data_IF_541069668315
#
_entry.id   IF_541069668315
#
_cell.length_a   1.000
_cell.length_b   1.000
_cell.length_c   1.000
_cell.angle_alpha   90.00
_cell.angle_beta   90.00
_cell.angle_gamma   90.00
#
_symmetry.space_group_name_H-M   'P 1'
#
loop_
_entity.id
_entity.type
_entity.pdbx_description
1 polymer ?
#
# COMPACT_ATOMS: atom_id res chain seq x y z
N UNK A 1 -11.22 1.87 13.23
CA UNK A 1 -11.49 3.08 11.90
C UNK A 1 -11.09 4.43 12.96
N UNK A 2 -9.54 4.77 12.35
CA UNK A 2 -8.81 6.38 12.80
C UNK A 2 -9.15 7.21 12.23
N UNK A 3 -9.64 8.51 12.47
CA UNK A 3 -9.71 9.67 11.85
C UNK A 3 -7.98 10.53 11.43
N UNK A 4 -8.07 10.88 10.20
CA UNK A 4 -6.82 11.27 9.38
C UNK A 4 -7.18 13.03 9.20
N UNK A 5 -6.67 14.04 9.42
CA UNK A 5 -6.66 14.97 9.35
C UNK A 5 -5.10 15.44 9.11
N UNK A 6 -4.71 16.33 8.26
CA UNK A 6 -3.44 16.31 7.35
C UNK A 6 -3.45 18.36 6.88
N UNK A 7 -3.14 19.13 7.17
CA UNK A 7 -2.65 20.48 6.77
C UNK A 7 -1.40 20.30 5.46
N UNK A 8 -2.26 20.49 4.20
CA UNK A 8 -1.50 20.38 3.03
C UNK A 8 -0.73 21.57 3.03
N UNK A 9 -0.56 22.86 3.61
CA UNK A 9 0.57 24.02 3.62
C UNK A 9 0.91 24.46 2.03
N UNK A 10 -0.02 24.38 1.30
CA UNK A 10 -0.06 24.73 -0.48
C UNK A 10 0.44 23.48 -1.28
N UNK A 11 0.21 22.35 -0.47
CA UNK A 11 1.39 21.34 -1.49
C UNK A 11 0.90 21.06 -3.03
N UNK A 12 1.55 20.36 -3.90
CA UNK A 12 1.36 19.97 -4.83
C UNK A 12 1.00 18.57 -4.94
N UNK A 13 1.37 17.86 -4.33
CA UNK A 13 1.78 16.09 -3.92
C UNK A 13 1.44 15.84 -2.74
N UNK A 14 -0.01 14.82 -3.40
CA UNK A 14 -0.37 14.04 -2.23
C UNK A 14 0.06 12.81 -1.56
N UNK A 15 0.57 12.09 -1.21
CA UNK A 15 0.77 10.98 -0.84
C UNK A 15 0.22 9.90 0.35
N UNK A 16 -0.55 9.16 -0.01
CA UNK A 16 -1.32 8.38 0.60
C UNK A 16 -0.68 6.85 0.79
N UNK A 17 0.02 6.38 2.02
CA UNK A 17 0.60 5.33 2.47
C UNK A 17 -0.19 4.39 3.53
N UNK A 18 -0.15 2.81 2.96
CA UNK A 18 -0.80 2.30 4.15
C UNK A 18 1.05 0.99 4.43
N UNK A 19 1.08 0.47 5.40
CA UNK A 19 1.77 -0.29 5.89
C UNK A 19 1.32 -1.21 6.67
N UNK A 20 2.13 -2.51 6.65
CA UNK A 20 1.55 -3.38 7.60
C UNK A 20 1.93 -4.02 9.40
N UNK A 21 1.93 -2.60 9.31
CA UNK A 21 2.20 -2.65 10.85
C UNK A 21 3.55 -2.91 11.27
N UNK A 22 4.48 -3.98 10.18
CA UNK A 22 5.75 -4.52 11.13
C UNK A 22 5.15 -5.92 11.44
N UNK A 23 3.95 -6.71 11.28
CA UNK A 23 3.39 -7.63 11.53
C UNK A 23 3.32 -8.91 10.20
N UNK A 24 3.36 -8.18 9.07
CA UNK A 24 3.20 -8.93 7.93
C UNK A 24 2.39 -8.58 7.35
N UNK A 25 1.82 -8.20 6.06
CA UNK A 25 0.84 -7.86 5.01
C UNK A 25 -0.70 -8.81 5.41
N UNK A 26 -0.55 -10.13 5.86
CA UNK A 26 -1.89 -10.79 5.79
C UNK A 26 -2.95 -10.64 6.22
N UNK A 27 -3.71 -10.40 5.33
CA UNK A 27 -5.25 -9.59 5.43
C UNK A 27 -5.41 -8.34 5.64
N UNK A 28 -4.51 -7.49 5.25
CA UNK A 28 -3.90 -5.82 5.74
C UNK A 28 -5.46 -5.38 4.19
N UNK A 29 -6.15 -5.37 4.06
CA UNK A 29 -7.04 -5.18 3.25
C UNK A 29 -7.89 -3.70 4.07
N UNK A 30 -7.17 -2.63 3.12
CA UNK A 30 -7.64 -1.51 4.10
C UNK A 30 -8.41 -0.20 2.84
N UNK A 31 -9.04 0.27 3.58
CA UNK A 31 -9.89 1.67 2.65
C UNK A 31 -9.45 3.15 3.22
N UNK A 32 -9.29 3.99 2.53
CA UNK A 32 -8.94 5.27 3.12
C UNK A 32 -10.35 5.80 2.93
N UNK A 33 -11.32 5.76 3.94
CA UNK A 33 -12.50 6.53 3.50
C UNK A 33 -13.41 7.68 3.73
N UNK A 34 -13.80 8.10 3.10
CA UNK A 34 -14.44 9.28 2.67
C UNK A 34 -13.41 10.49 2.41
N UNK A 35 -12.11 10.69 1.82
CA UNK A 35 -11.26 10.63 1.48
C UNK A 35 -11.65 12.68 0.77
N UNK A 36 -11.02 13.71 1.33
CA UNK A 36 -11.38 14.38 1.07
C UNK A 36 -10.82 15.74 1.20
N UNK A 37 -10.51 16.83 -0.11
CA UNK A 37 -9.98 17.96 -0.22
C UNK A 37 -10.61 19.30 0.52
N UNK A 38 -10.60 20.28 1.34
CA UNK A 38 -11.18 21.05 1.66
C UNK A 38 -9.86 22.35 1.05
N UNK A 39 -10.69 23.75 1.39
CA UNK A 39 -9.96 24.61 1.54
C UNK A 39 -10.86 26.00 0.80
N UNK A 40 -10.21 27.23 0.48
CA UNK A 40 -10.95 28.57 0.09
C UNK A 40 -11.74 28.19 -1.31
N UNK A 41 -11.41 26.96 -2.40
CA UNK A 41 -12.50 26.33 -2.99
C UNK A 41 -13.46 25.56 -2.64
N UNK A 42 -13.45 25.51 -1.48
CA UNK A 42 -14.73 24.27 -0.89
C UNK A 42 -13.92 23.17 -0.55
N UNK A 43 -14.69 22.10 -0.87
CA UNK A 43 -14.23 20.69 -1.05
C UNK A 43 -14.33 19.89 -2.11
N UNK A 44 -13.50 18.46 -2.04
CA UNK A 44 -13.77 17.88 -3.44
C UNK A 44 -12.98 16.71 -3.19
N UNK A 45 -13.85 15.81 -3.76
CA UNK A 45 -13.86 14.24 -3.01
C UNK A 45 -12.80 13.57 -3.66
N UNK A 46 -11.59 13.20 -3.18
CA UNK A 46 -9.80 13.00 -3.19
C UNK A 46 -10.40 11.92 -4.72
N UNK A 47 -11.64 10.75 -4.34
CA UNK A 47 -12.37 9.99 -5.43
C UNK A 47 -12.51 10.18 -6.95
N UNK A 48 -12.60 11.68 -6.81
CA UNK A 48 -13.20 12.25 -8.42
C UNK A 48 -12.12 12.75 -9.02
N UNK A 49 -10.61 12.52 -7.97
CA UNK A 49 -9.64 13.21 -8.65
C UNK A 49 -8.47 11.55 -9.35
N UNK A 50 -8.12 11.99 -10.29
CA UNK A 50 -7.19 11.00 -10.69
C UNK A 50 -5.89 11.11 -10.02
N UNK A 51 -5.36 9.77 -9.79
CA UNK A 51 -3.99 9.37 -9.21
C UNK A 51 -2.65 9.47 -10.05
N UNK A 52 -2.06 10.03 -10.11
CA UNK A 52 -0.53 10.20 -10.62
C UNK A 52 -0.01 8.30 -10.78
N UNK A 53 -0.33 7.97 -9.95
CA UNK A 53 0.58 6.33 -9.42
C UNK A 53 -0.38 5.89 -8.53
N UNK A 54 -0.28 4.75 -8.77
CA UNK A 54 -1.07 3.78 -7.12
C UNK A 54 -0.35 2.36 -6.83
N UNK A 55 0.17 1.83 -6.15
CA UNK A 55 0.39 0.33 -5.73
C UNK A 55 -0.06 -0.13 -5.03
N UNK A 56 -0.05 -1.44 -5.00
CA UNK A 56 -0.36 -2.42 -3.97
C UNK A 56 -0.20 -3.38 -3.31
N UNK A 57 0.76 -3.74 -2.58
CA UNK A 57 1.37 -5.21 -2.04
C UNK A 57 0.25 -6.42 -2.46
N UNK A 58 -1.34 -6.53 -2.54
CA UNK A 58 -1.75 -7.45 -2.71
C UNK A 58 -3.51 -6.56 -3.87
N UNK A 59 -3.27 -6.55 -5.37
CA UNK A 59 -4.44 -6.48 -5.76
C UNK A 59 -4.03 -4.99 -6.52
N UNK A 60 -4.75 -3.70 -6.42
CA UNK A 60 -4.74 -2.97 -7.47
C UNK A 60 -5.92 -1.91 -6.26
N UNK A 61 -5.30 -0.57 -5.99
CA UNK A 61 -5.76 0.43 -5.26
C UNK A 61 -6.91 0.53 -6.43
N UNK A 62 -8.43 0.71 -5.91
CA UNK A 62 -9.84 1.13 -6.46
C UNK A 62 -10.81 2.03 -5.93
N UNK A 63 -11.11 2.76 -6.41
CA UNK A 63 -12.11 3.55 -6.21
C UNK A 63 -13.52 2.95 -5.87
N UNK A 64 -14.26 3.26 -4.38
CA UNK A 64 -15.45 2.50 -4.48
C UNK A 64 -15.61 0.89 -4.67
N UNK A 65 -14.09 0.08 -4.21
CA UNK A 65 -14.04 -1.50 -4.53
C UNK A 65 -12.92 -1.42 -3.11
N UNK A 66 -12.60 -2.83 -3.30
CA UNK A 66 -11.52 -3.59 -2.53
C UNK A 66 -10.88 -3.25 -3.22
N UNK A 67 -9.48 -3.65 -3.32
CA UNK A 67 -7.99 -4.07 -3.85
C UNK A 67 -8.07 -5.08 -5.09
N UNK A 68 -9.46 -6.31 -4.55
CA UNK A 68 -9.96 -7.17 -5.64
C UNK A 68 -11.30 -6.81 -5.91
N UNK A 69 -11.61 -5.63 -6.26
CA UNK A 69 -12.62 -5.33 -6.98
C UNK A 69 -14.07 -5.59 -6.30
N UNK A 70 -14.06 -6.19 -5.16
CA UNK A 70 -15.15 -6.45 -4.60
C UNK A 70 -16.01 -5.09 -3.58
N UNK A 71 -17.16 -5.25 -3.71
CA UNK A 71 -17.93 -4.14 -2.84
C UNK A 71 -17.03 -3.65 -1.40
N UNK A 72 -17.22 -1.99 -1.72
CA UNK A 72 -16.50 -1.95 -0.28
C UNK A 72 -17.35 -1.86 0.87
N UNK A 73 -16.65 -2.78 1.91
CA UNK A 73 -17.70 -2.82 2.82
C UNK A 73 -16.29 -2.52 4.11
N UNK A 74 -17.36 -1.33 5.50
CA UNK A 74 -16.37 -1.42 6.34
C UNK A 74 -17.36 -1.54 7.73
N UNK A 75 -17.47 -3.15 8.74
CA UNK A 75 -18.26 -3.68 9.69
C UNK A 75 -19.32 -3.75 8.44
N UNK A 76 -19.41 -4.46 7.76
CA UNK A 76 -20.78 -4.63 6.99
C UNK A 76 -21.68 -3.42 6.26
N UNK A 77 -21.55 -2.18 6.32
CA UNK A 77 -22.03 -0.89 5.73
C UNK A 77 -20.97 -0.45 4.47
N UNK A 78 -21.79 -0.33 3.35
CA UNK A 78 -21.23 0.38 2.14
C UNK A 78 -20.58 1.23 2.75
N UNK A 79 -19.16 1.63 2.39
CA UNK A 79 -18.33 2.89 2.60
C UNK A 79 -18.02 3.56 0.78
N UNK A 80 -17.75 4.99 0.52
CA UNK A 80 -17.27 5.23 -0.35
C UNK A 80 -15.61 5.66 0.18
N UNK A 81 -15.02 6.00 -0.90
CA UNK A 81 -13.38 5.69 -0.33
C UNK A 81 -12.64 4.80 -1.60
N UNK A 82 -11.13 4.90 -1.41
CA UNK A 82 -10.27 4.00 -1.85
C UNK A 82 -9.75 3.38 -1.01
N UNK A 83 -10.20 1.37 -1.83
CA UNK A 83 -9.36 0.37 -0.99
C UNK A 83 -8.12 0.31 -2.05
N UNK A 84 -7.19 -0.49 -0.68
CA UNK A 84 -6.04 -0.69 -0.87
C UNK A 84 -5.70 -1.77 -0.19
N UNK A 85 -4.17 -2.42 -0.57
CA UNK A 85 -3.91 -3.22 0.51
C UNK A 85 -2.50 -3.03 0.73
N UNK A 86 -2.15 -2.99 2.20
CA UNK A 86 -0.32 -2.94 2.76
C UNK A 86 0.71 -4.14 1.66
N UNK A 87 1.40 -3.61 1.26
CA UNK A 87 1.78 -2.30 1.56
C UNK A 87 1.53 -1.74 0.49
N UNK A 88 0.60 -0.40 0.43
CA UNK A 88 0.51 0.96 -0.53
C UNK A 88 1.53 1.98 -0.68
N UNK A 89 1.06 2.44 -1.79
CA UNK A 89 1.33 4.21 -1.96
C UNK A 89 0.68 4.36 -3.33
N UNK A 90 0.04 5.52 -3.17
CA UNK A 90 -0.67 6.24 -4.15
C UNK A 90 -0.59 7.56 -4.35
N UNK A 91 -0.25 8.52 -5.23
CA UNK A 91 0.58 9.41 -5.98
C UNK A 91 -0.77 10.44 -5.98
N UNK A 92 -1.34 11.60 -5.66
CA UNK A 92 -1.59 12.74 -6.31
C UNK A 92 -1.08 13.87 -6.35
N UNK A 93 -1.74 14.66 -7.76
CA UNK A 93 -1.16 15.91 -8.21
C UNK A 93 -2.37 16.65 -7.21
N UNK A 94 -2.22 17.49 -6.78
CA UNK A 94 -3.13 18.35 -6.28
C UNK A 94 -3.43 19.61 -6.82
N UNK A 95 -4.30 19.76 -7.35
CA UNK A 95 -5.17 21.06 -7.90
C UNK A 95 -5.03 22.52 -6.63
N UNK A 96 -5.06 23.26 -7.23
CA UNK A 96 -4.72 24.56 -6.11
C UNK A 96 -6.21 25.14 -5.64
N UNK A 97 -6.30 26.00 -4.12
CA UNK A 97 -7.15 26.17 -3.45
C UNK A 97 -7.26 25.11 -2.26
N UNK A 98 -6.81 23.82 -2.01
CA UNK A 98 -6.94 23.23 -0.84
C UNK A 98 -6.35 23.16 -0.05
N UNK A 99 -6.24 23.35 1.16
CA UNK A 99 -5.18 23.71 2.53
C UNK A 99 -5.14 22.30 3.03
N UNK A 100 -6.39 21.46 3.40
CA UNK A 100 -6.46 20.39 4.38
C UNK A 100 -7.18 18.73 3.83
N UNK A 101 -6.16 17.55 4.07
CA UNK A 101 -6.62 16.51 3.62
C UNK A 101 -7.46 16.24 4.73
N UNK A 102 -8.71 15.30 4.76
CA UNK A 102 -9.14 14.96 5.51
C UNK A 102 -9.91 13.21 5.38
N UNK A 103 -9.70 12.35 6.09
CA UNK A 103 -10.20 10.79 5.72
C UNK A 103 -10.66 10.10 6.65
N UNK A 104 -11.12 8.56 6.86
CA UNK A 104 -10.87 7.94 8.20
C UNK A 104 -10.40 6.29 7.39
N UNK A 105 -9.03 6.56 7.96
CA UNK A 105 -8.45 4.88 7.86
C UNK A 105 -9.14 3.82 8.66
N UNK A 106 -9.87 2.71 7.67
CA UNK A 106 -10.07 1.64 8.32
C UNK A 106 -9.73 -0.01 7.57
N UNK A 107 -10.12 -1.24 8.62
CA UNK A 107 -9.72 -2.55 7.41
C UNK A 107 -11.39 -2.54 7.05
N UNK A 108 -11.00 -3.65 6.00
CA UNK A 108 -12.19 -4.14 5.18
C UNK A 108 -12.29 -5.85 6.30
N UNK A 109 -11.32 -6.29 6.51
CA UNK A 109 -11.08 -7.71 7.31
C UNK A 109 -10.23 -7.20 8.61
N UNK A 110 -9.69 -8.73 9.28
CA UNK A 110 -8.97 -8.45 10.20
C UNK A 110 -7.49 -8.27 10.06
N UNK A 111 -6.88 -7.61 10.11
CA UNK A 111 -5.58 -7.32 9.88
C UNK A 111 -5.06 -5.97 11.04
N UNK A 112 -3.78 -5.69 10.65
CA UNK A 112 -3.22 -4.03 11.40
C UNK A 112 -2.31 -3.46 10.25
N UNK A 113 -2.72 -2.57 10.52
CA UNK A 113 -2.04 -1.52 9.06
C UNK A 113 -1.55 -0.05 9.76
N UNK A 114 -1.05 0.59 9.35
CA UNK A 114 -0.33 2.26 9.27
C UNK A 114 -0.68 2.72 8.29
N UNK A 115 -1.45 3.73 8.54
CA UNK A 115 -2.02 5.18 7.65
C UNK A 115 -0.98 6.06 7.96
N UNK A 116 -0.12 6.56 7.00
CA UNK A 116 0.32 7.75 6.72
C UNK A 116 0.06 8.82 5.66
N UNK A 117 0.13 10.04 5.35
CA UNK A 117 -0.33 10.74 4.70
C UNK A 117 0.89 11.78 4.58
N UNK A 118 1.49 12.35 3.38
CA UNK A 118 2.76 12.89 2.83
C UNK A 118 2.70 13.65 2.21
N UNK A 119 2.96 15.40 2.36
CA UNK A 119 2.40 16.30 1.44
C UNK A 119 3.83 17.06 0.91
N UNK A 120 4.21 16.96 -0.42
CA UNK A 120 4.96 17.67 -1.25
C UNK A 120 6.53 16.88 -0.54
N UNK A 121 6.41 15.09 -0.34
CA UNK A 121 7.43 14.59 0.00
C UNK A 121 8.66 14.59 -0.92
N UNK A 122 10.08 14.62 -0.41
CA UNK A 122 10.99 14.67 -1.37
C UNK A 122 10.90 12.79 -1.40
N UNK A 123 10.93 12.76 -3.41
CA UNK A 123 11.16 11.62 -4.21
C UNK A 123 11.36 10.76 -3.05
N UNK A 124 12.57 10.72 -2.42
CA UNK A 124 13.78 9.78 -1.37
C UNK A 124 12.81 9.21 -0.65
N UNK A 125 11.60 10.41 0.25
CA UNK A 125 10.95 9.47 0.98
C UNK A 125 9.51 8.90 0.42
N UNK A 126 9.31 9.04 -0.38
CA UNK A 126 7.81 8.24 -0.70
C UNK A 126 8.69 6.72 -0.89
N UNK A 127 7.61 6.29 -0.12
CA UNK A 127 8.03 4.18 -0.50
C UNK A 127 7.93 3.88 -1.91
N UNK A 128 9.02 3.10 -1.94
CA UNK A 128 9.45 2.48 -3.92
C UNK A 128 9.01 1.20 -3.43
N UNK A 129 8.02 0.59 -3.68
CA UNK A 129 7.53 -0.88 -3.58
C UNK A 129 8.10 -1.43 -4.98
N UNK A 130 9.29 -1.53 -5.18
CA UNK A 130 9.85 -2.07 -6.38
C UNK A 130 9.86 -3.81 -5.89
N UNK A 131 9.32 -4.60 -7.03
CA UNK A 131 9.42 -5.88 -6.84
C UNK A 131 10.98 -6.46 -6.97
N UNK A 132 11.66 -7.04 -5.99
CA UNK A 132 13.22 -7.71 -6.32
C UNK A 132 12.99 -8.78 -6.50
N UNK A 133 13.36 -9.14 -7.44
CA UNK A 133 13.24 -10.92 -7.84
C UNK A 133 14.93 -11.39 -8.34
N UNK A 134 14.76 -12.51 -7.89
CA UNK A 134 16.16 -13.38 -7.55
C UNK A 134 15.47 -14.36 -8.43
N UNK A 135 16.38 -15.00 -9.28
CA UNK A 135 15.75 -16.40 -9.80
C UNK A 135 16.91 -17.40 -9.31
N UNK A 136 16.28 -18.02 -9.34
CA UNK A 136 16.54 -19.62 -8.32
C UNK A 136 18.21 -20.24 -9.35
N UNK A 137 18.18 -19.85 -10.71
CA UNK A 137 19.36 -20.10 -11.59
C UNK A 137 20.50 -19.25 -11.48
N UNK A 138 20.12 -18.28 -10.77
CA UNK A 138 21.41 -17.26 -9.86
C UNK A 138 22.07 -17.72 -9.29
N UNK A 139 21.24 -18.66 -8.10
CA UNK A 139 21.92 -19.29 -7.27
C UNK A 139 22.45 -20.74 -7.07
N UNK A 140 22.16 -20.89 -8.46
CA UNK A 140 22.93 -22.49 -8.97
C UNK A 140 21.83 -23.59 -8.57
N UNK A 141 20.25 -22.90 -8.98
CA UNK A 141 19.44 -23.98 -8.20
C UNK A 141 18.42 -24.53 -8.88
N UNK A 142 18.35 -25.56 -9.53
CA UNK A 142 17.08 -25.51 -10.87
C UNK A 142 15.81 -25.89 -10.46
N UNK A 143 14.82 -25.45 -10.79
CA UNK A 143 13.51 -25.89 -10.74
C UNK A 143 13.20 -24.99 -9.48
N UNK A 144 12.50 -26.20 -8.51
CA UNK A 144 11.84 -25.40 -7.37
C UNK A 144 12.59 -25.37 -5.87
N UNK A 145 12.48 -24.20 -5.26
CA UNK A 145 13.43 -24.20 -3.85
C UNK A 145 12.62 -23.71 -2.96
N UNK A 146 12.52 -23.93 -1.68
CA UNK A 146 11.59 -23.40 -0.37
C UNK A 146 12.31 -22.24 0.22
N UNK A 147 11.82 -21.39 0.64
CA UNK A 147 12.10 -19.73 0.81
C UNK A 147 11.67 -19.57 2.38
N UNK A 148 12.37 -19.42 3.15
CA UNK A 148 12.04 -19.07 4.18
C UNK A 148 12.89 -17.58 4.74
N UNK A 149 12.00 -16.26 5.13
CA UNK A 149 12.52 -14.92 5.63
C UNK A 149 13.15 -15.27 6.90
N UNK A 150 13.96 -14.95 6.59
CA UNK A 150 15.34 -14.96 8.35
C UNK A 150 14.68 -13.46 9.24
N UNK A 151 14.50 -12.80 9.14
CA UNK A 151 14.19 -11.68 9.55
C UNK A 151 12.85 -11.99 10.31
N UNK A 152 12.20 -12.42 9.85
CA UNK A 152 10.22 -12.37 10.49
C UNK A 152 10.32 -13.87 10.71
N UNK A 153 11.65 -14.83 10.22
CA UNK A 153 11.77 -16.44 10.85
C UNK A 153 10.72 -16.99 10.27
N UNK A 154 9.92 -16.75 9.56
CA UNK A 154 8.70 -17.17 8.94
C UNK A 154 8.85 -18.02 7.05
N UNK A 155 8.38 -19.21 7.42
CA UNK A 155 8.56 -20.15 5.93
C UNK A 155 7.45 -19.26 5.29
N UNK A 156 7.58 -18.97 3.89
CA UNK A 156 6.75 -18.76 2.89
C UNK A 156 6.70 -19.61 2.09
N UNK A 157 6.92 -20.59 1.83
CA UNK A 157 6.93 -21.73 0.96
C UNK A 157 7.59 -22.34 -0.01
N UNK A 158 7.28 -22.92 -0.88
CA UNK A 158 8.00 -23.54 -2.17
C UNK A 158 7.67 -22.82 -3.11
N UNK A 159 8.87 -21.83 -4.17
CA UNK A 159 8.25 -21.27 -5.37
C UNK A 159 9.29 -22.13 -6.53
N UNK A 160 8.69 -21.49 -7.46
CA UNK A 160 9.11 -22.27 -8.99
C UNK A 160 9.89 -21.33 -9.74
N UNK A 161 11.33 -21.80 -10.43
CA UNK A 161 11.75 -20.73 -10.89
C UNK A 161 12.74 -19.46 -10.37
N UNK A 162 12.01 -18.60 -9.49
CA UNK A 162 12.35 -17.20 -9.32
C UNK A 162 11.08 -17.43 -7.92
N UNK A 163 12.04 -16.28 -6.87
CA UNK A 163 11.21 -16.19 -5.79
C UNK A 163 11.22 -14.04 -6.04
N UNK A 164 10.45 -13.76 -6.11
CA UNK A 164 9.72 -12.14 -6.17
C UNK A 164 9.51 -11.52 -4.35
N UNK A 165 10.11 -10.38 -3.95
CA UNK A 165 9.07 -9.37 -3.33
C UNK A 165 9.89 -7.97 -2.93
N UNK A 166 8.62 -7.29 -3.18
CA UNK A 166 8.36 -6.05 -2.59
C UNK A 166 9.18 -5.98 -1.35
N UNK A 167 10.34 -5.21 -2.12
CA UNK A 167 11.38 -4.24 -0.71
C UNK A 167 10.93 -2.63 -1.05
N UNK A 168 10.86 -2.33 0.21
CA UNK A 168 11.00 -0.66 0.57
C UNK A 168 12.17 -0.13 -0.12
N UNK A 169 12.27 1.46 -0.79
CA UNK A 169 13.39 2.07 -1.10
C UNK A 169 14.57 2.19 0.18
N UNK A 170 15.82 1.77 -0.01
CA UNK A 170 16.54 1.68 1.21
C UNK A 170 16.39 0.09 1.59
N UNK A 171 15.32 -0.79 1.38
CA UNK A 171 15.12 -1.43 2.88
C UNK A 171 15.92 -2.71 2.10
N UNK A 172 16.02 -3.94 2.79
CA UNK A 172 16.40 -4.99 2.38
C UNK A 172 15.81 -6.10 3.32
N UNK A 173 15.58 -7.44 2.37
CA UNK A 173 15.48 -8.56 2.99
C UNK A 173 16.58 -9.63 2.97
N UNK A 174 16.22 -10.57 4.11
CA UNK A 174 17.06 -11.71 4.13
C UNK A 174 16.19 -13.26 4.16
N UNK A 175 17.13 -13.93 3.20
CA UNK A 175 15.98 -15.36 2.85
C UNK A 175 16.95 -16.27 3.08
N UNK A 176 16.65 -17.35 3.57
CA UNK A 176 17.13 -19.07 3.18
C UNK A 176 16.04 -19.26 1.88
N UNK A 177 17.04 -19.52 0.39
CA UNK A 177 16.84 -20.64 -0.01
C UNK A 177 17.46 -21.64 -0.20
N UNK A 178 16.36 -22.76 -0.64
CA UNK A 178 16.54 -24.49 -0.16
C UNK A 178 16.40 -25.04 -1.69
N UNK A 179 16.94 -25.60 -2.64
CA UNK A 179 16.28 -26.45 -3.50
C UNK A 179 15.07 -27.95 -2.92
N UNK A 180 14.12 -27.47 -3.71
CA UNK A 180 12.91 -28.68 -3.11
C UNK A 180 13.06 -29.68 -4.01
N UNK A 181 13.31 -31.05 -3.61
CA UNK A 181 13.61 -32.13 -4.94
C UNK A 181 11.96 -32.36 -5.76
#
# INVERSE_FOLDING_TARGET
MVDISVPLAKARKLVLCVSDAGDGFAYDHSVWVDPVLSGPKGTMKLTDLRWRSAKAGWGEPRVNRTCENQPLLVNGAAVEGIGTHAASVIVFDLPEGYDTFRARGALTQKGSVQFAVLADPDEKVIPDLSPVAVTFADLGITGKARVRDLWKQEDLGVFTNSFTREIPLHGAGLYRVTPDP
#
